data_IF_100122352449
#
_entry.id   IF_100122352449
#
_cell.length_a   1.000
_cell.length_b   1.000
_cell.length_c   1.000
_cell.angle_alpha   90.00
_cell.angle_beta   90.00
_cell.angle_gamma   90.00
#
_symmetry.space_group_name_H-M   'P 1'
#
loop_
_entity.id
_entity.type
_entity.pdbx_description
1 polymer ?
#
# COMPACT_ATOMS: atom_id res chain seq x y z
N UNK A 1 -20.95 5.67 26.61
CA UNK A 1 -20.40 4.79 27.95
C UNK A 1 -19.91 5.77 28.91
N UNK A 2 -20.30 5.12 30.26
CA UNK A 2 -20.00 5.93 31.23
C UNK A 2 -18.81 4.87 31.79
N UNK A 3 -17.58 5.53 31.42
CA UNK A 3 -16.71 4.28 32.22
C UNK A 3 -15.26 5.11 32.99
N UNK A 4 -15.77 5.39 34.54
CA UNK A 4 -14.70 5.65 35.50
C UNK A 4 -13.43 5.19 35.26
N UNK A 5 -12.76 4.76 34.43
CA UNK A 5 -11.44 4.76 33.83
C UNK A 5 -10.35 5.40 33.40
N UNK A 6 -9.83 5.83 34.36
CA UNK A 6 -9.09 6.56 34.56
C UNK A 6 -7.98 5.82 33.93
N UNK A 7 -7.16 6.35 32.60
CA UNK A 7 -5.73 5.43 32.47
C UNK A 7 -4.64 6.63 32.70
N UNK A 8 -3.59 6.30 33.77
CA UNK A 8 -2.54 6.85 33.86
C UNK A 8 -2.66 8.09 34.65
N UNK A 9 -2.12 8.62 35.95
CA UNK A 9 -2.16 9.74 36.11
C UNK A 9 -2.97 10.90 36.51
N UNK A 10 -4.71 10.79 36.13
CA UNK A 10 -5.71 11.38 36.19
C UNK A 10 -6.76 9.97 37.30
N UNK A 11 -6.24 10.41 38.99
CA UNK A 11 -6.83 9.85 40.44
C UNK A 11 -8.20 10.89 39.94
N UNK A 12 -9.18 10.48 38.97
CA UNK A 12 -10.67 10.53 39.37
C UNK A 12 -10.99 9.58 40.28
N UNK A 13 -11.71 10.19 41.49
CA UNK A 13 -12.12 9.46 42.11
C UNK A 13 -13.72 9.01 42.19
N UNK A 14 -13.86 9.45 41.05
CA UNK A 14 -15.84 9.56 40.58
C UNK A 14 -15.85 9.69 38.95
N UNK A 15 -16.26 8.81 38.81
CA UNK A 15 -16.96 8.84 37.31
C UNK A 15 -17.31 9.73 36.94
N UNK A 16 -17.07 10.12 35.55
CA UNK A 16 -17.29 11.22 34.85
C UNK A 16 -17.66 10.57 33.25
N UNK A 17 -18.53 12.01 32.94
CA UNK A 17 -19.29 11.43 31.42
C UNK A 17 -18.15 12.43 30.53
N UNK A 18 -17.78 11.35 29.74
CA UNK A 18 -16.96 12.43 28.10
C UNK A 18 -17.44 12.14 27.06
N UNK A 19 -17.01 13.06 26.15
CA UNK A 19 -17.17 12.46 24.54
C UNK A 19 -16.36 11.41 24.07
N UNK A 20 -16.65 10.43 24.02
CA UNK A 20 -15.58 9.00 23.93
C UNK A 20 -15.26 9.25 21.97
N UNK A 21 -16.46 9.24 21.61
CA UNK A 21 -16.55 9.36 19.55
C UNK A 21 -17.66 10.25 19.14
N UNK A 22 -16.91 11.14 18.17
CA UNK A 22 -18.46 11.53 17.59
C UNK A 22 -18.38 10.81 16.45
N UNK A 23 -20.15 10.76 16.48
CA UNK A 23 -20.43 9.70 14.41
C UNK A 23 -19.85 10.55 13.33
N UNK A 24 -19.94 10.07 12.50
CA UNK A 24 -20.05 10.69 11.42
C UNK A 24 -21.38 11.30 11.00
N UNK A 25 -21.48 12.16 11.02
CA UNK A 25 -23.04 13.05 10.56
C UNK A 25 -23.40 12.92 9.02
N UNK A 26 -22.57 12.37 8.10
CA UNK A 26 -22.93 12.20 6.77
C UNK A 26 -22.02 11.04 6.41
N UNK A 27 -22.72 9.86 6.91
CA UNK A 27 -21.93 8.29 6.47
C UNK A 27 -22.89 8.07 5.09
N UNK A 28 -21.74 8.26 4.30
CA UNK A 28 -22.22 7.93 3.13
C UNK A 28 -21.69 6.41 2.16
N UNK A 29 -22.44 5.64 1.48
CA UNK A 29 -21.75 4.44 0.70
C UNK A 29 -20.31 5.20 0.03
N UNK A 30 -19.63 3.89 0.04
CA UNK A 30 -18.23 4.48 -1.22
C UNK A 30 -19.22 4.56 -2.44
N UNK A 31 -18.39 5.31 -3.20
CA UNK A 31 -18.70 5.56 -4.81
C UNK A 31 -17.62 4.72 -5.79
N UNK A 32 -18.08 3.71 -6.30
CA UNK A 32 -16.58 3.20 -7.24
C UNK A 32 -17.42 3.13 -8.72
N UNK A 33 -16.05 3.65 -9.70
CA UNK A 33 -16.64 4.27 -10.94
C UNK A 33 -15.87 3.39 -11.71
N UNK A 34 -16.21 1.99 -12.24
CA UNK A 34 -15.47 1.33 -13.31
C UNK A 34 -15.55 1.42 -14.41
N UNK A 35 -14.01 1.11 -15.26
CA UNK A 35 -14.27 1.14 -16.79
C UNK A 35 -13.78 -0.34 -17.06
N UNK A 36 -13.82 -1.07 -17.80
CA UNK A 36 -13.70 -2.41 -18.20
C UNK A 36 -13.35 -2.34 -19.62
N UNK A 37 -12.67 -2.90 -20.74
CA UNK A 37 -12.74 -2.63 -22.19
C UNK A 37 -11.73 -4.43 -22.39
N UNK A 38 -12.91 -5.10 -22.75
CA UNK A 38 -12.17 -6.43 -23.27
C UNK A 38 -11.64 -6.67 -24.81
N UNK A 39 -10.73 -7.41 -25.01
CA UNK A 39 -10.53 -7.36 -26.30
C UNK A 39 -10.71 -9.16 -26.72
N UNK A 40 -11.35 -10.03 -26.98
CA UNK A 40 -10.96 -11.81 -28.07
C UNK A 40 -10.96 -11.66 -29.20
N UNK A 41 -10.44 -12.84 -29.49
CA UNK A 41 -9.98 -12.51 -31.22
C UNK A 41 -9.12 -14.15 -31.38
N UNK A 42 -9.38 -14.91 -32.29
CA UNK A 42 -8.71 -15.95 -32.71
C UNK A 42 -7.92 -15.55 -34.35
N UNK A 43 -6.95 -15.70 -34.44
CA UNK A 43 -6.06 -15.62 -35.24
C UNK A 43 -5.52 -16.62 -36.16
N UNK A 44 -6.05 -17.26 -37.30
CA UNK A 44 -5.27 -18.20 -38.40
C UNK A 44 -5.88 -19.55 -37.83
N UNK A 45 -6.89 -19.53 -36.59
CA UNK A 45 -7.16 -20.65 -36.39
C UNK A 45 -6.71 -20.88 -35.44
N UNK A 46 -5.30 -20.87 -34.94
CA UNK A 46 -4.35 -21.18 -34.25
C UNK A 46 -4.15 -20.63 -32.96
N UNK A 47 -4.60 -19.13 -32.85
CA UNK A 47 -4.16 -18.06 -31.56
C UNK A 47 -5.53 -17.85 -31.42
N UNK A 48 -6.11 -18.34 -29.85
CA UNK A 48 -6.93 -17.88 -29.40
C UNK A 48 -6.91 -16.74 -27.96
N UNK A 49 -7.44 -15.72 -27.92
CA UNK A 49 -6.42 -14.76 -27.01
C UNK A 49 -7.69 -13.90 -26.16
N UNK A 50 -7.79 -13.51 -25.13
CA UNK A 50 -8.37 -12.44 -24.32
C UNK A 50 -7.96 -11.78 -23.73
N UNK A 51 -7.62 -10.61 -24.13
CA UNK A 51 -6.94 -9.56 -22.96
C UNK A 51 -7.59 -8.49 -22.53
N UNK A 52 -8.29 -7.96 -21.05
CA UNK A 52 -9.16 -6.97 -20.57
C UNK A 52 -8.37 -5.84 -19.77
N UNK A 53 -8.89 -4.96 -19.85
CA UNK A 53 -8.22 -3.63 -19.56
C UNK A 53 -9.05 -2.95 -18.67
N UNK A 54 -8.90 -2.87 -17.09
CA UNK A 54 -9.70 -2.11 -16.13
C UNK A 54 -9.26 -1.06 -15.65
N UNK A 55 -10.24 -0.41 -15.05
CA UNK A 55 -9.66 0.80 -13.85
C UNK A 55 -10.93 1.37 -13.25
N UNK A 56 -10.39 1.05 -11.91
CA UNK A 56 -11.53 1.04 -10.90
C UNK A 56 -10.64 2.69 -10.23
N UNK A 57 -11.74 3.74 -10.05
CA UNK A 57 -11.89 4.89 -9.44
C UNK A 57 -13.20 4.84 -7.60
N UNK A 58 -12.40 5.01 -6.88
CA UNK A 58 -13.17 4.91 -5.93
C UNK A 58 -13.22 5.93 -4.77
N UNK A 59 -14.49 6.69 -4.76
CA UNK A 59 -14.32 8.28 -3.76
C UNK A 59 -14.80 7.86 -2.35
N UNK A 60 -15.02 8.51 -1.18
CA UNK A 60 -15.86 8.55 -0.55
C UNK A 60 -15.30 7.17 0.47
N UNK A 61 -13.85 6.75 0.91
CA UNK A 61 -13.05 5.74 1.51
C UNK A 61 -13.77 6.17 3.11
N UNK A 62 -14.10 5.63 3.34
CA UNK A 62 -14.41 5.71 5.12
C UNK A 62 -13.06 5.14 5.78
N UNK A 63 -12.81 6.52 6.03
CA UNK A 63 -11.73 6.05 7.11
C UNK A 63 -11.30 7.07 8.16
N UNK A 64 -10.25 7.02 9.31
CA UNK A 64 -10.30 8.27 10.31
C UNK A 64 -9.58 9.48 9.97
N UNK A 65 -10.73 10.70 10.40
CA UNK A 65 -9.82 11.75 10.36
C UNK A 65 -9.03 12.15 10.72
N UNK A 66 -8.24 13.00 9.99
CA UNK A 66 -6.72 13.21 10.73
C UNK A 66 -6.19 14.41 10.90
N UNK A 67 -7.00 15.53 10.46
CA UNK A 67 -6.81 16.97 10.22
C UNK A 67 -8.29 17.43 11.45
N UNK A 68 -8.10 16.83 12.79
CA UNK A 68 -8.82 17.47 13.36
C UNK A 68 -7.93 17.56 14.11
N UNK A 69 -8.49 19.30 15.17
CA UNK A 69 -7.42 19.50 15.63
C UNK A 69 -7.53 19.22 17.48
N UNK A 70 -6.08 18.78 18.19
CA UNK A 70 -5.83 19.06 19.09
C UNK A 70 -7.04 18.97 20.17
N UNK A 71 -6.86 20.46 20.09
CA UNK A 71 -8.26 21.52 21.16
C UNK A 71 -9.49 21.17 21.21
N UNK A 72 -9.80 19.93 20.08
CA UNK A 72 -10.97 19.68 20.45
C UNK A 72 -11.45 18.79 21.34
N UNK A 73 -10.23 17.73 21.71
CA UNK A 73 -10.11 17.05 22.85
C UNK A 73 -10.78 15.54 22.86
N UNK A 74 -11.08 15.12 21.78
CA UNK A 74 -12.05 13.97 21.29
C UNK A 74 -10.90 12.71 21.84
N UNK A 75 -11.04 12.39 22.45
CA UNK A 75 -10.34 10.72 22.85
C UNK A 75 -10.11 9.77 21.70
N UNK A 76 -11.18 9.63 20.48
CA UNK A 76 -10.78 8.66 19.50
C UNK A 76 -11.48 10.28 18.30
N UNK A 77 -10.25 10.03 17.18
CA UNK A 77 -10.84 10.61 16.06
C UNK A 77 -12.10 10.29 15.49
N UNK A 78 -12.91 10.99 14.74
CA UNK A 78 -13.79 10.64 14.15
C UNK A 78 -13.70 9.80 12.96
N UNK A 79 -14.65 9.48 12.19
CA UNK A 79 -14.40 8.73 11.23
C UNK A 79 -15.35 9.55 10.12
N UNK A 80 -14.81 9.52 8.30
CA UNK A 80 -15.22 10.28 7.57
C UNK A 80 -15.31 9.28 6.20
N UNK A 81 -16.15 10.18 5.17
CA UNK A 81 -16.29 9.27 3.63
C UNK A 81 -15.30 10.61 2.90
N UNK A 82 -13.88 10.39 3.25
CA UNK A 82 -12.97 11.19 2.47
C UNK A 82 -12.04 10.84 2.01
N UNK A 83 -11.73 8.90 1.68
CA UNK A 83 -10.60 9.33 1.18
C UNK A 83 -10.66 8.88 -0.23
N UNK A 84 -9.89 8.86 -1.01
CA UNK A 84 -10.09 8.14 -2.37
C UNK A 84 -8.96 7.45 -3.31
N UNK A 85 -9.05 6.36 -4.07
CA UNK A 85 -8.11 6.04 -4.86
C UNK A 85 -8.27 5.67 -6.35
N UNK A 86 -7.22 4.71 -6.80
CA UNK A 86 -7.27 4.42 -8.01
C UNK A 86 -6.82 3.02 -8.31
N UNK A 87 -7.28 2.04 -9.21
CA UNK A 87 -6.87 1.08 -9.11
C UNK A 87 -7.11 0.52 -10.80
N UNK A 88 -6.05 0.20 -11.34
CA UNK A 88 -6.05 -0.44 -12.67
C UNK A 88 -4.90 -1.25 -13.41
N UNK A 89 -4.77 -1.78 -14.45
CA UNK A 89 -4.66 -2.96 -14.71
C UNK A 89 -4.56 -3.68 -16.09
N UNK A 90 -4.85 -5.00 -16.30
CA UNK A 90 -4.73 -5.60 -17.52
C UNK A 90 -4.63 -7.18 -17.14
N UNK A 91 -5.30 -7.87 -17.62
CA UNK A 91 -5.12 -9.80 -17.53
C UNK A 91 -5.71 -10.14 -18.84
N UNK A 92 -5.18 -11.07 -19.18
CA UNK A 92 -5.40 -12.01 -20.08
C UNK A 92 -4.82 -13.52 -20.35
N UNK A 93 -5.50 -13.86 -21.40
CA UNK A 93 -4.75 -15.43 -21.26
C UNK A 93 -4.96 -15.55 -22.85
N UNK A 94 -3.70 -16.34 -23.22
CA UNK A 94 -3.63 -16.92 -24.47
C UNK A 94 -3.08 -18.18 -24.96
N UNK A 95 -3.90 -19.14 -25.55
CA UNK A 95 -4.42 -20.11 -26.55
C UNK A 95 -3.95 -20.89 -27.69
N UNK A 96 -2.78 -21.32 -27.42
CA UNK A 96 -1.80 -21.95 -29.12
C UNK A 96 -2.46 -22.91 -29.32
N UNK A 97 -2.39 -23.25 -30.11
CA UNK A 97 -3.13 -24.96 -30.80
C UNK A 97 -2.84 -25.13 -32.07
N UNK A 98 -1.47 -26.41 -32.05
CA UNK A 98 -1.29 -26.80 -33.26
C UNK A 98 -1.35 -28.12 -33.72
N UNK A 99 -2.14 -28.60 -34.54
CA UNK A 99 -2.12 -30.12 -34.78
C UNK A 99 -1.22 -30.26 -36.13
N UNK A 100 -0.16 -31.16 -35.25
CA UNK A 100 0.94 -31.60 -36.12
C UNK A 100 0.94 -32.58 -37.08
N UNK A 101 -0.30 -33.64 -36.79
CA UNK A 101 -0.70 -34.48 -37.69
C UNK A 101 -2.01 -35.18 -37.31
N UNK A 102 -2.69 -36.62 -37.52
CA UNK A 102 -3.86 -36.81 -37.21
C UNK A 102 -4.01 -37.56 -35.92
N UNK A 103 -2.72 -37.89 -35.20
CA UNK A 103 -2.53 -38.23 -34.08
C UNK A 103 -1.73 -37.16 -32.97
N UNK A 104 -1.07 -36.31 -33.23
CA UNK A 104 -0.20 -35.52 -32.89
C UNK A 104 -1.04 -33.88 -32.32
N UNK A 105 -1.39 -33.66 -31.33
CA UNK A 105 -1.54 -32.25 -31.21
C UNK A 105 -0.49 -31.40 -30.12
N UNK A 106 -0.38 -29.94 -29.54
CA UNK A 106 0.42 -29.80 -29.21
C UNK A 106 -0.55 -28.42 -28.67
N UNK A 107 -0.69 -27.94 -27.46
CA UNK A 107 -1.03 -26.92 -27.14
C UNK A 107 -0.68 -26.32 -26.11
N UNK A 108 -0.53 -24.85 -26.26
CA UNK A 108 0.60 -24.19 -25.19
C UNK A 108 -0.37 -23.00 -24.88
N UNK A 109 -0.39 -22.95 -23.54
CA UNK A 109 -1.50 -21.50 -22.70
C UNK A 109 -0.58 -21.14 -22.45
N UNK A 110 -0.84 -19.52 -21.91
CA UNK A 110 -0.20 -18.38 -20.87
C UNK A 110 -1.57 -17.78 -20.59
N UNK A 111 -1.01 -17.07 -19.33
CA UNK A 111 -2.07 -15.89 -19.00
C UNK A 111 -0.89 -15.00 -18.07
N UNK A 112 -1.63 -13.77 -17.75
CA UNK A 112 -0.98 -13.05 -17.08
C UNK A 112 -1.91 -12.19 -16.41
N UNK A 113 -1.90 -11.50 -15.17
CA UNK A 113 -2.22 -10.47 -14.75
C UNK A 113 -1.90 -9.44 -13.94
N UNK A 114 -1.59 -7.95 -14.33
CA UNK A 114 -1.02 -6.90 -14.26
C UNK A 114 -2.01 -5.71 -13.38
N UNK A 115 -1.47 -5.67 -12.03
CA UNK A 115 -2.69 -4.72 -11.19
C UNK A 115 -1.73 -3.28 -10.38
N UNK A 116 -1.85 -2.52 -10.46
CA UNK A 116 -1.57 -1.69 -9.24
C UNK A 116 -2.66 -0.88 -9.09
N UNK A 117 -2.25 0.67 -8.05
CA UNK A 117 -3.18 1.42 -7.71
C UNK A 117 -2.53 2.31 -6.99
N UNK A 118 -2.71 3.67 -6.67
CA UNK A 118 -2.83 4.72 -6.11
C UNK A 118 -3.92 5.60 -5.47
N UNK A 119 -2.91 5.70 -4.22
CA UNK A 119 -4.04 6.84 -3.09
C UNK A 119 -4.15 8.34 -3.89
N UNK A 120 -5.25 8.57 -4.44
CA UNK A 120 -5.56 10.10 -4.66
C UNK A 120 -5.47 10.96 -3.62
N UNK A 121 -6.30 10.70 -2.43
CA UNK A 121 -6.43 11.15 -1.65
C UNK A 121 -6.07 10.74 0.00
N UNK A 122 -5.74 10.58 0.66
CA UNK A 122 -5.65 10.14 2.10
C UNK A 122 -5.62 11.14 3.07
N UNK A 123 -6.93 11.29 4.08
CA UNK A 123 -6.70 12.34 4.82
C UNK A 123 -5.64 12.04 6.32
N UNK A 124 -4.10 12.52 5.85
CA UNK A 124 -3.21 12.74 6.71
C UNK A 124 -3.15 13.95 7.79
N UNK A 125 -2.26 13.76 8.60
CA UNK A 125 -2.11 14.96 9.67
C UNK A 125 -1.23 15.84 8.88
N UNK A 126 -0.55 16.41 9.68
CA UNK A 126 0.50 17.88 8.92
C UNK A 126 1.82 16.35 8.23
N UNK A 127 1.78 16.64 7.50
CA UNK A 127 3.25 15.87 7.06
C UNK A 127 4.37 16.56 6.76
N UNK A 128 5.22 16.43 7.74
CA UNK A 128 6.58 17.57 7.69
C UNK A 128 7.49 17.39 6.28
N UNK A 129 7.09 16.53 5.73
CA UNK A 129 8.07 15.83 5.03
C UNK A 129 6.98 15.14 3.95
N UNK A 130 7.34 15.79 2.46
CA UNK A 130 6.66 15.34 1.15
C UNK A 130 6.49 13.71 0.85
N UNK A 131 7.88 13.53 1.69
CA UNK A 131 8.14 11.41 1.10
C UNK A 131 7.51 10.67 1.87
N UNK A 132 6.71 11.33 3.41
CA UNK A 132 6.31 10.30 4.18
C UNK A 132 4.86 10.67 4.04
N UNK A 133 4.54 11.49 3.01
CA UNK A 133 2.83 11.37 2.43
C UNK A 133 2.48 9.70 1.56
N UNK A 134 1.29 9.49 2.45
CA UNK A 134 0.65 8.15 1.92
C UNK A 134 0.03 8.75 0.40
N UNK A 135 -0.48 9.93 0.33
CA UNK A 135 -1.07 10.63 -0.98
C UNK A 135 -0.35 10.28 -2.21
N UNK A 136 -0.52 10.02 -3.17
CA UNK A 136 0.01 9.76 -4.72
C UNK A 136 1.12 8.59 -4.74
N UNK A 137 1.11 7.21 -3.65
CA UNK A 137 1.53 6.33 -3.68
C UNK A 137 0.70 5.27 -3.75
N UNK A 138 0.93 3.80 -4.07
CA UNK A 138 0.19 2.80 -3.87
C UNK A 138 -0.06 2.75 -2.40
N UNK A 139 -1.27 1.58 -2.37
CA UNK A 139 -1.86 1.54 -1.04
C UNK A 139 -1.25 0.41 -0.82
N UNK A 140 -0.71 0.04 0.11
CA UNK A 140 0.22 -1.12 0.62
C UNK A 140 1.86 -0.94 0.62
N UNK A 141 2.12 0.02 0.10
CA UNK A 141 3.79 0.24 0.33
C UNK A 141 4.14 0.23 1.50
N UNK A 142 4.99 -0.29 1.56
CA UNK A 142 6.20 -0.28 2.62
C UNK A 142 7.37 0.72 2.98
N UNK A 143 7.18 1.16 4.01
CA UNK A 143 8.08 2.38 4.79
C UNK A 143 9.86 1.94 5.37
N UNK A 144 10.79 2.35 4.98
CA UNK A 144 11.73 1.91 5.31
C UNK A 144 12.57 3.25 5.70
N UNK A 145 13.75 2.21 6.30
CA UNK A 145 15.27 3.20 6.23
C UNK A 145 16.19 3.11 5.00
N UNK A 146 17.22 3.75 4.77
CA UNK A 146 17.88 3.69 3.14
C UNK A 146 19.33 3.54 4.00
N UNK A 147 19.48 2.02 4.22
CA UNK A 147 20.83 1.49 4.57
C UNK A 147 22.23 1.78 3.83
N UNK A 148 23.11 2.75 4.54
CA UNK A 148 24.34 2.51 3.60
C UNK A 148 25.76 1.98 3.57
N UNK A 149 25.15 0.65 4.85
CA UNK A 149 26.34 0.16 4.51
C UNK A 149 26.59 -0.45 6.28
N UNK A 150 27.34 -0.64 6.16
CA UNK A 150 28.13 -1.15 8.16
C UNK A 150 28.92 -0.45 8.64
N UNK A 151 28.79 0.43 10.04
CA UNK A 151 29.77 0.99 10.60
C UNK A 151 30.75 0.65 10.89
N UNK A 152 31.94 0.97 10.47
CA UNK A 152 33.23 0.06 10.59
C UNK A 152 34.02 0.09 11.71
N UNK A 153 33.62 1.32 12.45
CA UNK A 153 34.33 1.98 13.78
C UNK A 153 33.48 2.32 14.37
N UNK A 154 34.34 2.93 16.23
CA UNK A 154 33.99 3.71 16.68
C UNK A 154 33.66 4.90 16.67
N UNK A 155 34.87 5.09 15.38
CA UNK A 155 35.11 6.77 14.89
C UNK A 155 34.16 6.73 13.81
N UNK A 156 33.96 6.45 13.15
CA UNK A 156 33.01 6.47 12.14
C UNK A 156 31.32 6.56 12.40
N UNK A 157 31.06 6.38 14.11
CA UNK A 157 29.77 5.94 14.48
C UNK A 157 29.93 7.59 15.10
N UNK A 158 31.23 7.76 15.84
CA UNK A 158 30.72 9.32 16.48
C UNK A 158 30.76 10.61 15.37
N UNK A 159 31.01 10.21 14.18
CA UNK A 159 30.77 11.05 13.32
C UNK A 159 29.70 10.88 12.42
N UNK A 160 28.83 10.19 12.76
CA UNK A 160 27.92 9.88 12.15
C UNK A 160 26.36 10.81 12.25
N UNK A 161 25.39 10.93 12.01
CA UNK A 161 24.25 11.11 12.29
C UNK A 161 23.23 10.19 13.73
N UNK A 162 23.16 10.15 14.56
CA UNK A 162 22.86 9.40 15.57
C UNK A 162 21.58 9.10 15.25
N UNK A 163 21.77 7.39 15.41
CA UNK A 163 20.60 6.92 15.33
C UNK A 163 19.80 6.17 16.54
N UNK A 164 18.26 6.85 16.33
CA UNK A 164 17.61 6.52 17.61
C UNK A 164 16.69 5.49 17.67
N UNK A 165 17.44 4.39 17.34
CA UNK A 165 16.93 3.02 17.79
C UNK A 165 17.26 2.08 19.08
N UNK A 166 18.33 3.01 19.57
CA UNK A 166 18.97 2.39 20.76
C UNK A 166 20.39 2.42 20.49
N UNK A 167 21.21 1.48 21.56
CA UNK A 167 22.84 1.25 21.38
C UNK A 167 22.72 0.70 19.87
N UNK A 168 24.14 0.93 19.26
CA UNK A 168 24.46 0.20 18.15
C UNK A 168 26.26 0.34 18.03
N UNK A 169 26.37 -0.57 17.71
CA UNK A 169 28.15 -0.60 17.85
C UNK A 169 28.60 -0.75 16.43
N UNK A 170 30.30 -0.70 15.97
CA UNK A 170 30.68 -1.30 14.66
C UNK A 170 30.18 -2.92 14.60
N UNK A 171 29.92 -2.94 13.12
CA UNK A 171 29.11 -4.07 12.39
C UNK A 171 27.85 -3.62 12.59
N UNK A 172 26.90 -2.69 12.90
CA UNK A 172 25.52 -2.55 12.85
C UNK A 172 25.68 -1.64 11.61
N UNK A 173 24.15 -1.73 11.21
CA UNK A 173 23.69 -0.82 9.79
C UNK A 173 23.84 0.41 10.03
N UNK A 174 24.05 1.54 9.15
CA UNK A 174 24.09 2.51 9.24
C UNK A 174 23.12 3.00 8.08
N UNK A 175 22.04 3.90 8.66
CA UNK A 175 21.26 4.67 7.71
C UNK A 175 21.08 6.01 7.37
N UNK A 176 20.69 6.10 6.70
CA UNK A 176 20.66 7.45 6.32
C UNK A 176 20.10 8.42 6.64
N UNK A 177 19.99 9.41 7.17
CA UNK A 177 19.24 10.62 7.76
C UNK A 177 19.15 11.44 6.25
N UNK A 178 17.68 11.95 6.29
CA UNK A 178 16.72 12.04 5.02
C UNK A 178 16.63 13.19 5.08
N UNK A 179 16.48 13.94 6.27
CA UNK A 179 15.89 15.06 6.26
C UNK A 179 17.04 15.97 6.64
N UNK A 180 18.34 15.58 6.94
CA UNK A 180 19.56 16.14 7.37
C UNK A 180 19.48 16.56 8.61
N UNK A 181 18.66 16.87 9.64
CA UNK A 181 18.91 17.08 10.91
C UNK A 181 19.57 16.59 12.04
N UNK A 182 20.09 15.66 11.73
CA UNK A 182 21.47 15.03 12.36
C UNK A 182 21.25 13.85 12.73
N UNK A 183 19.74 13.51 13.24
CA UNK A 183 19.15 12.48 13.69
C UNK A 183 18.66 11.29 12.78
N UNK A 184 18.64 9.94 12.80
CA UNK A 184 17.80 8.84 11.88
C UNK A 184 16.97 8.38 13.30
N UNK A 185 15.75 8.57 12.57
CA UNK A 185 14.41 8.79 13.33
C UNK A 185 12.97 8.16 12.31
N UNK A 186 11.97 8.05 12.64
CA UNK A 186 11.13 7.69 11.95
C UNK A 186 10.39 8.66 10.85
N UNK A 187 11.23 10.05 11.03
CA UNK A 187 11.04 11.03 9.73
C UNK A 187 11.81 10.98 8.66
N UNK A 188 12.95 9.77 8.67
CA UNK A 188 14.01 9.03 8.11
C UNK A 188 13.29 8.11 7.31
N UNK A 189 12.04 7.81 7.58
CA UNK A 189 11.50 6.87 6.65
C UNK A 189 10.84 6.99 5.33
N UNK A 190 11.41 6.49 4.39
CA UNK A 190 10.77 6.67 2.66
C UNK A 190 10.04 5.34 2.53
N UNK A 191 9.76 5.78 1.14
CA UNK A 191 8.92 4.34 0.46
C UNK A 191 9.94 3.37 0.18
N UNK A 192 9.92 2.57 0.67
CA UNK A 192 11.29 1.51 -0.04
C UNK A 192 10.60 0.23 -1.08
N UNK A 193 9.40 -0.25 -1.15
CA UNK A 193 8.81 -0.95 -1.95
C UNK A 193 7.67 -0.77 -2.27
N UNK A 194 6.99 -1.02 -3.29
CA UNK A 194 5.69 -0.56 -4.04
C UNK A 194 4.17 -1.23 -2.96
N UNK A 195 4.22 -2.22 -3.39
CA UNK A 195 2.83 -2.94 -2.51
C UNK A 195 3.51 -4.63 -1.73
N UNK A 196 2.72 -4.63 -1.06
CA UNK A 196 3.27 -5.85 -0.46
C UNK A 196 3.00 -7.19 -1.20
N UNK A 197 1.61 -7.09 -1.92
CA UNK A 197 1.68 -8.26 -2.96
C UNK A 197 1.68 -8.11 -4.42
N UNK A 198 1.96 -9.14 -5.33
CA UNK A 198 2.85 -9.11 -6.54
C UNK A 198 1.92 -8.01 -7.43
N UNK A 199 2.71 -7.37 -8.48
CA UNK A 199 1.92 -6.38 -9.19
C UNK A 199 1.80 -7.33 -10.28
N UNK A 200 2.11 -7.96 -10.99
CA UNK A 200 2.41 -8.83 -12.14
C UNK A 200 2.18 -10.83 -11.30
N UNK A 201 1.57 -11.06 -12.19
CA UNK A 201 1.67 -12.76 -11.93
C UNK A 201 1.41 -13.20 -13.45
N UNK A 202 2.15 -13.98 -13.73
CA UNK A 202 1.72 -15.18 -14.75
C UNK A 202 1.82 -16.34 -14.79
N UNK A 203 1.49 -17.35 -15.46
CA UNK A 203 1.65 -18.51 -15.68
C UNK A 203 1.16 -19.14 -17.38
N UNK A 204 2.28 -20.29 -17.39
CA UNK A 204 2.46 -20.88 -18.93
C UNK A 204 2.47 -22.17 -18.80
N UNK A 205 1.67 -23.25 -19.66
CA UNK A 205 1.83 -24.25 -19.47
C UNK A 205 1.35 -25.16 -21.24
N UNK A 206 2.26 -26.22 -21.51
CA UNK A 206 2.09 -26.58 -22.25
C UNK A 206 1.21 -28.48 -22.40
N UNK A 207 0.27 -28.64 -23.16
CA UNK A 207 0.10 -30.03 -23.06
C UNK A 207 0.67 -30.78 -24.47
N UNK A 208 0.68 -31.59 -24.64
CA UNK A 208 1.12 -32.32 -26.17
C UNK A 208 0.03 -34.07 -25.89
N UNK A 209 -0.70 -34.16 -26.74
CA UNK A 209 -1.18 -35.55 -26.94
C UNK A 209 -0.87 -36.12 -28.13
N UNK A 210 -0.94 -37.68 -27.99
CA UNK A 210 -0.74 -38.39 -28.86
C UNK A 210 -1.38 -39.63 -28.89
N UNK A 211 -2.08 -39.91 -29.71
CA UNK A 211 -3.06 -41.31 -29.39
C UNK A 211 -2.48 -42.10 -30.42
#
# INVERSE_FOLDING_TARGET
>A
NVNGSATTNWKYTKGGIWENSIGADNLEWEKAKKFDVGLEGKLFDKFEFVIDFFRDTRDGIFQERKQVPDFVGLVNMPFGNVGSMVSWGSDGNITFNQRINKDMEFTLRANFTYSTNKVNYYEEGDTKYEYTSATGRPNGYMKGYIALGLFKDQEEINNSPKQDFGSYLPGDIKYKDVNGDGVVNSDDQVPVSYQDYPRLMYGFGGEFRWK
#
